data_IF_704504986721
#
_entry.id   IF_704504986721
#
_cell.length_a   1.000
_cell.length_b   1.000
_cell.length_c   1.000
_cell.angle_alpha   90.00
_cell.angle_beta   90.00
_cell.angle_gamma   90.00
#
_symmetry.space_group_name_H-M   'P 1'
#
loop_
_entity.id
_entity.type
_entity.pdbx_description
1 polymer ?
#
# COMPACT_ATOMS: atom_id res chain seq x y z
N UNK A 1 1.58 14.88 17.15
CA UNK A 1 0.56 13.92 18.43
C UNK A 1 -0.68 13.48 17.36
N UNK A 2 -0.73 13.86 15.84
CA UNK A 2 -2.14 13.39 15.33
C UNK A 2 -1.94 11.84 14.93
N UNK A 3 -0.66 11.56 14.35
CA UNK A 3 0.03 10.49 14.17
C UNK A 3 -0.07 9.11 15.51
N UNK A 4 0.38 9.33 16.27
CA UNK A 4 0.80 8.52 17.45
C UNK A 4 -0.18 8.65 18.34
N UNK A 5 -0.69 9.23 18.76
CA UNK A 5 -1.81 9.01 20.06
C UNK A 5 -3.37 8.47 19.12
N UNK A 6 -3.75 8.56 17.94
CA UNK A 6 -4.71 7.98 17.40
C UNK A 6 -4.50 6.36 16.99
N UNK A 7 -3.36 6.36 16.53
CA UNK A 7 -2.73 4.70 16.59
C UNK A 7 -2.66 3.76 17.94
N UNK A 8 -2.15 4.97 18.91
CA UNK A 8 -2.49 3.85 20.12
C UNK A 8 -3.52 3.80 20.70
N UNK A 9 -4.62 4.41 20.24
CA UNK A 9 -6.21 4.28 20.94
C UNK A 9 -6.88 3.68 19.85
N UNK A 10 -6.57 3.05 18.57
CA UNK A 10 -6.88 2.14 17.54
C UNK A 10 -7.03 0.77 18.15
N UNK A 11 -5.22 0.86 18.58
CA UNK A 11 -4.58 -0.68 18.84
C UNK A 11 -5.27 -0.96 20.33
N UNK A 12 -5.53 0.11 21.33
CA UNK A 12 -5.95 -0.32 22.14
C UNK A 12 -7.24 -0.61 22.08
N UNK A 13 -8.14 0.14 21.72
CA UNK A 13 -9.58 -0.08 21.32
C UNK A 13 -9.75 -1.71 20.71
N UNK A 14 -9.03 -1.86 19.90
CA UNK A 14 -9.09 -3.25 19.14
C UNK A 14 -8.76 -4.89 20.24
N UNK A 15 -7.80 -4.30 21.38
CA UNK A 15 -7.24 -5.32 22.04
C UNK A 15 -8.60 -5.49 23.29
N UNK A 16 -9.41 -4.31 23.40
CA UNK A 16 -10.28 -3.85 24.75
C UNK A 16 -11.48 -5.04 24.67
N UNK A 17 -11.80 -5.49 23.18
CA UNK A 17 -12.95 -7.02 22.46
C UNK A 17 -14.57 -5.04 22.39
N UNK A 18 -13.83 -4.17 22.43
CA UNK A 18 -15.17 -3.38 21.85
C UNK A 18 -14.90 -3.44 20.35
N UNK A 19 -16.23 -3.63 19.72
CA UNK A 19 -16.41 -4.13 18.34
C UNK A 19 -16.65 -2.75 17.55
N UNK A 20 -17.26 -1.55 18.62
CA UNK A 20 -17.83 -0.65 18.07
C UNK A 20 -17.36 0.85 18.93
N UNK A 21 -16.42 1.89 18.05
CA UNK A 21 -16.31 3.38 19.27
C UNK A 21 -16.68 4.65 18.33
N UNK A 22 -16.49 5.53 19.19
CA UNK A 22 -17.17 6.99 18.56
C UNK A 22 -15.93 7.41 19.23
N UNK A 23 -15.06 7.96 18.34
CA UNK A 23 -14.22 9.16 18.72
C UNK A 23 -14.21 10.71 18.22
N UNK A 24 -13.84 11.53 19.29
CA UNK A 24 -13.69 12.83 18.84
C UNK A 24 -12.22 13.34 18.83
N UNK A 25 -11.59 12.60 17.86
CA UNK A 25 -9.85 12.89 17.61
C UNK A 25 -9.66 13.74 17.02
N UNK A 26 -10.96 14.72 16.22
CA UNK A 26 -11.15 16.15 15.19
C UNK A 26 -10.88 17.12 16.16
N UNK A 27 -11.70 17.28 17.38
CA UNK A 27 -11.34 18.03 18.32
C UNK A 27 -10.00 19.05 18.50
N UNK A 28 -8.91 17.59 18.33
CA UNK A 28 -7.58 18.12 18.48
C UNK A 28 -7.26 19.26 18.07
N UNK A 29 -6.69 20.24 18.27
CA UNK A 29 -5.85 21.24 17.48
C UNK A 29 -4.68 20.74 17.18
N UNK A 30 -4.93 21.34 15.87
CA UNK A 30 -3.88 20.92 14.93
C UNK A 30 -3.54 22.41 13.89
N UNK A 31 -1.90 23.10 14.21
CA UNK A 31 -1.96 24.30 13.56
C UNK A 31 -2.20 24.60 12.35
N UNK A 32 -2.76 25.20 11.60
CA UNK A 32 -3.49 25.46 10.01
C UNK A 32 -3.83 24.02 9.26
N UNK A 33 -4.65 23.39 9.58
CA UNK A 33 -5.32 22.22 9.57
C UNK A 33 -6.57 22.18 9.67
N UNK A 34 -7.47 21.87 8.84
CA UNK A 34 -9.09 21.45 8.27
C UNK A 34 -9.12 20.14 9.41
N UNK A 35 -10.62 20.07 9.81
CA UNK A 35 -11.06 19.42 10.15
C UNK A 35 -11.48 17.86 9.10
N UNK A 36 -11.48 18.25 7.70
CA UNK A 36 -11.19 16.80 6.51
C UNK A 36 -9.89 16.62 6.68
N UNK A 37 -8.71 17.49 6.48
CA UNK A 37 -7.75 16.88 6.83
C UNK A 37 -7.38 15.87 8.20
N UNK A 38 -7.84 16.70 9.32
CA UNK A 38 -7.62 15.72 10.53
C UNK A 38 -8.46 14.28 10.12
N UNK A 39 -9.80 14.35 9.60
CA UNK A 39 -10.88 13.28 9.66
C UNK A 39 -9.38 11.87 8.46
N UNK A 40 -9.08 12.52 7.65
CA UNK A 40 -8.26 12.01 6.45
C UNK A 40 -7.23 11.67 7.18
N UNK A 41 -6.39 12.24 7.96
CA UNK A 41 -5.48 11.34 9.13
C UNK A 41 -5.70 10.46 9.76
N UNK A 42 -7.08 10.66 10.35
CA UNK A 42 -7.73 9.22 11.56
C UNK A 42 -7.84 8.34 10.46
N UNK A 43 -8.39 8.32 10.02
CA UNK A 43 -8.82 7.45 9.06
C UNK A 43 -8.14 6.57 8.24
N UNK A 44 -6.67 7.16 7.91
CA UNK A 44 -5.84 6.58 7.37
C UNK A 44 -4.84 6.21 8.69
N UNK A 45 -4.71 6.52 9.95
CA UNK A 45 -4.11 5.96 11.07
C UNK A 45 -4.66 4.84 11.45
N UNK A 46 -6.37 4.84 11.20
CA UNK A 46 -7.02 3.75 11.89
C UNK A 46 -6.97 2.31 11.24
N UNK A 47 -6.49 2.44 10.06
CA UNK A 47 -6.52 1.38 8.73
C UNK A 47 -5.09 0.36 9.24
N UNK A 48 -3.84 1.42 9.19
CA UNK A 48 -2.45 1.20 9.46
C UNK A 48 -1.93 1.14 10.71
N UNK A 49 -2.25 1.05 11.65
CA UNK A 49 -2.44 1.01 13.07
C UNK A 49 -3.15 -0.49 13.41
N UNK A 50 -3.92 -1.20 12.76
CA UNK A 50 -4.67 -2.58 13.03
C UNK A 50 -4.22 -3.73 12.23
N UNK A 51 -2.96 -2.79 11.02
CA UNK A 51 -2.26 -4.07 10.56
C UNK A 51 -1.99 -5.13 10.92
N UNK A 52 -2.21 -6.39 10.65
CA UNK A 52 -1.12 -8.01 11.09
C UNK A 52 -0.57 -8.57 9.81
N UNK A 53 0.30 -9.16 9.77
CA UNK A 53 0.92 -9.83 8.44
C UNK A 53 0.44 -11.00 9.18
N UNK A 54 0.09 -11.96 8.68
CA UNK A 54 -0.60 -13.44 8.66
C UNK A 54 0.37 -14.27 7.65
N UNK A 55 0.48 -14.13 6.95
CA UNK A 55 0.62 -14.81 5.62
C UNK A 55 1.48 -15.90 5.51
N UNK A 56 2.65 -16.07 6.49
CA UNK A 56 3.37 -16.94 6.11
C UNK A 56 3.55 -17.05 8.31
N UNK A 57 2.24 -17.47 9.23
CA UNK A 57 2.50 -17.37 10.04
C UNK A 57 1.31 -18.94 10.21
N UNK A 58 2.09 -19.98 10.84
CA UNK A 58 1.31 -20.81 11.27
C UNK A 58 0.49 -20.40 12.18
N UNK A 59 -0.06 -19.71 13.00
CA UNK A 59 -0.61 -19.50 14.19
C UNK A 59 -0.72 -17.94 14.48
N UNK A 60 -1.83 -16.97 13.94
CA UNK A 60 -2.19 -16.10 14.27
C UNK A 60 -2.94 -16.46 15.83
N UNK A 61 -2.67 -15.61 16.65
CA UNK A 61 -3.77 -15.35 17.63
C UNK A 61 -4.79 -13.76 16.96
N UNK A 62 -5.95 -14.33 16.52
CA UNK A 62 -7.02 -13.54 16.22
C UNK A 62 -7.60 -12.90 17.36
N UNK A 63 -7.78 -11.55 17.20
CA UNK A 63 -8.26 -11.05 18.53
C UNK A 63 -9.73 -11.36 18.09
N UNK A 64 -10.14 -11.92 19.55
CA UNK A 64 -11.58 -12.74 19.57
C UNK A 64 -12.79 -11.46 19.06
N UNK A 65 -12.26 -10.66 19.45
CA UNK A 65 -13.62 -9.57 19.26
C UNK A 65 -12.89 -8.14 18.96
N UNK A 66 -12.67 -7.97 17.14
CA UNK A 66 -12.13 -7.23 17.03
C UNK A 66 -12.42 -6.12 16.95
N UNK A 67 -12.42 -4.41 16.98
CA UNK A 67 -12.55 -3.35 16.39
C UNK A 67 -13.23 -3.24 15.03
N UNK A 68 -14.57 -3.12 14.76
CA UNK A 68 -15.20 -3.48 13.51
C UNK A 68 -15.88 -1.93 12.90
N UNK A 69 -15.82 -1.02 13.68
CA UNK A 69 -16.24 0.20 12.96
C UNK A 69 -15.69 1.39 14.21
N UNK A 70 -15.34 2.26 13.38
CA UNK A 70 -15.13 3.74 14.29
C UNK A 70 -15.77 5.05 13.62
N UNK A 71 -16.64 5.54 14.53
CA UNK A 71 -17.21 6.18 14.09
C UNK A 71 -16.24 7.82 13.93
N UNK A 72 -16.00 8.58 13.77
CA UNK A 72 -15.33 9.99 14.05
C UNK A 72 -16.34 11.14 14.10
N UNK A 73 -17.00 11.18 14.93
CA UNK A 73 -17.90 12.41 15.70
C UNK A 73 -17.17 14.10 15.11
N UNK A 74 -18.29 14.82 14.50
CA UNK A 74 -17.90 15.83 14.11
C UNK A 74 -19.22 17.13 14.36
N UNK A 75 -18.57 18.64 14.66
CA UNK A 75 -19.62 19.01 15.16
C UNK A 75 -20.11 20.11 13.82
N UNK A 76 -19.56 19.64 12.46
CA UNK A 76 -19.95 20.86 11.39
C UNK A 76 -20.52 19.92 10.19
N UNK A 77 -21.38 19.82 9.40
CA UNK A 77 -22.21 19.84 7.96
C UNK A 77 -20.78 18.63 7.10
N UNK A 78 -20.75 17.13 7.13
CA UNK A 78 -20.02 16.14 7.19
C UNK A 78 -19.80 16.01 6.19
N UNK A 79 -20.25 16.39 4.65
CA UNK A 79 -20.00 15.85 3.26
C UNK A 79 -18.43 15.82 2.91
N UNK A 80 -18.04 16.73 3.09
CA UNK A 80 -16.66 16.97 3.32
C UNK A 80 -15.52 16.06 3.66
N UNK A 81 -16.13 16.19 5.15
CA UNK A 81 -15.52 15.34 6.17
C UNK A 81 -15.55 14.10 6.09
N UNK A 82 -16.96 13.63 5.36
CA UNK A 82 -17.08 12.26 5.42
C UNK A 82 -15.92 12.28 3.99
N UNK A 83 -15.77 11.95 2.67
CA UNK A 83 -15.06 12.10 1.97
C UNK A 83 -13.71 11.94 2.32
N UNK A 84 -13.42 13.18 2.88
CA UNK A 84 -11.29 13.25 3.42
C UNK A 84 -11.60 11.90 4.50
N UNK A 85 -12.50 11.38 5.31
CA UNK A 85 -12.46 10.01 5.89
C UNK A 85 -12.40 8.87 4.94
N UNK A 86 -12.88 8.59 4.10
CA UNK A 86 -12.85 7.41 3.34
C UNK A 86 -11.49 7.85 2.36
N UNK A 87 -10.92 8.59 1.83
CA UNK A 87 -9.83 8.91 1.47
C UNK A 87 -8.91 8.84 1.99
N UNK A 88 -8.76 8.79 3.18
CA UNK A 88 -7.68 8.69 4.56
C UNK A 88 -7.85 6.89 4.65
N UNK A 89 -9.10 6.40 4.47
CA UNK A 89 -9.07 4.79 4.50
C UNK A 89 -8.76 4.17 3.29
N UNK A 90 -8.92 4.39 1.98
CA UNK A 90 -8.20 4.32 0.54
C UNK A 90 -6.72 4.47 0.88
N UNK A 91 -6.26 5.89 1.50
CA UNK A 91 -4.97 5.44 1.51
C UNK A 91 -3.80 4.54 2.87
N UNK A 92 -4.98 4.33 3.78
CA UNK A 92 -4.45 3.52 4.87
C UNK A 92 -4.18 1.72 4.06
N UNK A 93 -5.59 1.79 3.43
CA UNK A 93 -5.49 0.85 2.41
C UNK A 93 -4.64 0.20 1.64
N UNK A 94 -4.26 1.30 0.98
CA UNK A 94 -2.98 1.56 -0.05
C UNK A 94 -2.03 1.12 0.90
N UNK A 95 -1.32 1.69 1.80
CA UNK A 95 -0.45 1.59 2.27
C UNK A 95 -0.23 0.20 2.85
N UNK A 96 -0.88 -0.47 3.50
CA UNK A 96 -1.04 -2.08 4.04
C UNK A 96 -0.89 -2.75 3.17
N UNK A 97 -1.67 -2.61 1.42
CA UNK A 97 -1.16 -3.52 0.63
C UNK A 97 0.47 -3.53 0.53
N UNK A 98 0.90 -2.31 0.67
CA UNK A 98 2.29 -2.41 -0.04
C UNK A 98 3.31 -2.52 1.55
N UNK A 99 2.59 -2.78 2.62
CA UNK A 99 3.51 -3.42 3.66
C UNK A 99 3.30 -5.07 3.73
N UNK A 100 2.30 -5.29 2.66
CA UNK A 100 1.92 -6.69 3.29
C UNK A 100 2.86 -7.49 1.95
N UNK A 101 3.18 -6.70 0.89
CA UNK A 101 3.86 -7.23 -0.14
C UNK A 101 5.86 -7.32 0.42
N UNK A 102 5.86 -6.01 0.99
CA UNK A 102 7.08 -6.21 1.42
C UNK A 102 7.26 -7.06 2.85
N UNK A 103 6.33 -7.73 3.76
CA UNK A 103 6.52 -8.67 4.66
C UNK A 103 6.86 -9.55 3.95
N UNK A 104 6.28 -9.98 2.89
CA UNK A 104 6.00 -11.64 2.14
C UNK A 104 7.21 -11.63 1.81
N UNK A 105 8.23 -12.99 1.84
CA UNK A 105 9.43 -13.24 1.79
C UNK A 105 10.03 -13.39 0.16
N UNK A 106 11.28 -13.28 -0.74
CA UNK A 106 10.99 -13.22 -1.52
C UNK A 106 10.80 -14.57 -2.62
N UNK A 107 10.28 -15.31 -2.07
CA UNK A 107 10.12 -16.97 -2.81
C UNK A 107 9.01 -17.10 -3.14
N UNK A 108 8.20 -15.98 -2.16
CA UNK A 108 6.55 -15.45 -2.94
C UNK A 108 6.06 -14.54 -3.23
N UNK A 109 6.47 -13.36 -3.01
CA UNK A 109 6.66 -12.12 -3.60
C UNK A 109 7.91 -12.22 -5.14
N UNK A 110 7.35 -13.10 -5.92
CA UNK A 110 8.44 -12.71 -7.03
C UNK A 110 7.76 -11.44 -7.91
N UNK A 111 8.71 -11.58 -9.12
CA UNK A 111 7.65 -10.65 -10.29
C UNK A 111 6.56 -10.83 -10.62
N UNK A 112 6.55 -12.72 -10.67
CA UNK A 112 5.29 -13.25 -11.51
C UNK A 112 3.86 -12.68 -10.69
N UNK A 113 4.07 -12.94 -9.38
CA UNK A 113 3.42 -12.45 -8.14
C UNK A 113 3.19 -10.92 -8.00
N UNK A 114 3.56 -10.35 -8.35
CA UNK A 114 3.60 -8.97 -8.31
C UNK A 114 2.97 -8.50 -9.53
N UNK A 115 2.98 -9.34 -10.43
CA UNK A 115 2.40 -9.20 -11.70
C UNK A 115 0.59 -9.57 -11.66
N UNK A 116 0.58 -10.96 -10.90
CA UNK A 116 -0.52 -11.02 -10.86
C UNK A 116 -2.04 -10.30 -10.10
N UNK A 117 -0.82 -10.12 -8.62
CA UNK A 117 -1.71 -8.93 -7.87
C UNK A 117 -1.84 -7.65 -8.64
N UNK A 118 -0.81 -7.01 -9.75
CA UNK A 118 -1.35 -5.64 -10.23
C UNK A 118 -2.81 -6.19 -11.29
N UNK A 119 -2.74 -6.99 -11.83
CA UNK A 119 -3.75 -7.64 -12.78
C UNK A 119 -5.07 -7.97 -11.96
N UNK A 120 -4.80 -8.34 -10.81
CA UNK A 120 -6.35 -8.83 -9.67
C UNK A 120 -6.35 -7.38 -9.55
N UNK A 121 -6.15 -6.13 -9.09
CA UNK A 121 -6.46 -4.72 -8.90
C UNK A 121 -6.80 -4.25 -10.12
N UNK A 122 -6.73 -4.32 -11.26
CA UNK A 122 -7.27 -3.73 -12.81
C UNK A 122 -8.44 -4.38 -12.99
N UNK A 123 -8.57 -5.39 -12.68
CA UNK A 123 -9.58 -6.20 -12.80
C UNK A 123 -10.52 -6.28 -11.95
N UNK A 124 -9.85 -5.48 -10.54
CA UNK A 124 -11.29 -5.18 -9.18
C UNK A 124 -11.59 -3.70 -9.64
N UNK A 125 -10.63 -2.27 -10.05
CA UNK A 125 -11.17 -1.79 -10.62
C UNK A 125 -10.91 -0.80 -11.95
N UNK A 126 -12.01 -0.87 -12.22
CA UNK A 126 -12.32 -0.47 -13.62
C UNK A 126 -11.50 0.91 -14.29
N UNK A 127 -11.19 1.76 -13.34
CA UNK A 127 -10.22 3.15 -13.32
C UNK A 127 -9.10 2.60 -13.44
N UNK A 128 -8.09 2.00 -13.46
CA UNK A 128 -7.11 1.17 -13.63
C UNK A 128 -7.09 -0.12 -14.62
N UNK A 129 -5.85 0.76 -15.32
CA UNK A 129 -5.81 -0.45 -16.92
C UNK A 129 -4.11 -0.58 -16.57
N UNK A 130 -4.19 -2.31 -16.33
CA UNK A 130 -2.99 -2.52 -16.31
C UNK A 130 -2.22 -3.20 -17.33
N UNK A 131 -0.76 -3.31 -17.61
CA UNK A 131 -0.42 -4.01 -18.62
C UNK A 131 0.46 -4.26 -17.87
N UNK A 132 1.29 -5.65 -18.32
CA UNK A 132 2.38 -6.70 -17.96
C UNK A 132 3.22 -7.15 -19.17
N UNK A 133 4.38 -6.44 -19.60
CA UNK A 133 5.45 -6.65 -20.86
C UNK A 133 6.72 -7.85 -19.95
N UNK A 134 6.23 -9.24 -20.79
CA UNK A 134 7.34 -10.11 -20.70
C UNK A 134 8.94 -9.74 -21.17
N UNK A 135 9.74 -11.16 -20.81
CA UNK A 135 10.74 -10.51 -21.26
C UNK A 135 11.77 -10.69 -22.31
N UNK A 136 10.17 -11.26 -23.03
CA UNK A 136 10.37 -11.36 -24.82
C UNK A 136 9.83 -9.70 -24.88
N UNK A 137 8.99 -9.31 -24.42
CA UNK A 137 8.88 -7.76 -25.04
C UNK A 137 9.59 -6.77 -24.94
N UNK A 138 10.21 -6.92 -23.73
CA UNK A 138 11.22 -6.31 -23.37
C UNK A 138 12.69 -6.42 -24.06
N UNK A 139 13.05 -7.14 -24.68
CA UNK A 139 13.61 -7.39 -25.20
C UNK A 139 13.61 -6.72 -26.97
N UNK A 140 12.62 -6.67 -27.57
CA UNK A 140 12.01 -6.82 -28.76
C UNK A 140 12.26 -5.32 -28.96
N UNK A 141 11.58 -4.66 -27.66
CA UNK A 141 12.27 -3.14 -27.45
C UNK A 141 13.14 -2.57 -26.91
N UNK A 142 14.45 -3.38 -26.48
CA UNK A 142 15.98 -3.02 -26.60
C UNK A 142 15.95 -3.10 -24.76
N UNK A 143 15.34 -3.49 -24.04
CA UNK A 143 15.46 -2.93 -22.56
C UNK A 143 16.64 -4.08 -22.26
N UNK A 144 17.88 -3.92 -22.38
CA UNK A 144 19.25 -4.77 -22.62
C UNK A 144 19.47 -4.19 -20.38
N UNK A 145 19.19 -2.84 -20.44
CA UNK A 145 19.60 -2.79 -19.13
C UNK A 145 18.65 -3.49 -17.91
N UNK A 146 17.62 -3.87 -17.92
CA UNK A 146 16.62 -4.28 -17.47
C UNK A 146 17.24 -5.91 -17.33
N UNK A 147 16.84 -6.16 -18.59
CA UNK A 147 17.28 -7.51 -18.56
C UNK A 147 18.64 -8.29 -17.92
N UNK A 148 19.33 -7.51 -18.00
CA UNK A 148 20.44 -7.63 -17.84
C UNK A 148 21.35 -8.17 -16.19
N UNK A 149 20.09 -7.22 -15.22
CA UNK A 149 19.86 -7.76 -14.39
C UNK A 149 19.09 -8.67 -13.48
N UNK A 150 18.00 -9.07 -14.58
CA UNK A 150 17.27 -10.84 -14.37
C UNK A 150 18.19 -11.91 -15.35
N UNK A 151 18.98 -12.03 -15.89
CA UNK A 151 19.34 -12.77 -16.22
C UNK A 151 20.06 -14.14 -15.48
N UNK A 152 20.49 -13.28 -14.29
CA UNK A 152 20.56 -14.82 -13.21
C UNK A 152 19.60 -15.27 -12.37
N UNK A 153 18.51 -14.70 -12.56
CA UNK A 153 17.38 -15.60 -11.82
C UNK A 153 16.29 -16.36 -12.45
N UNK A 154 15.98 -17.15 -11.75
CA UNK A 154 15.38 -18.30 -12.92
C UNK A 154 13.37 -17.64 -12.27
N UNK A 155 13.14 -16.73 -12.34
CA UNK A 155 11.91 -16.31 -12.01
C UNK A 155 11.93 -14.87 -13.06
N UNK A 156 11.29 -14.82 -14.26
CA UNK A 156 11.24 -14.28 -15.19
C UNK A 156 11.43 -12.79 -14.84
N UNK A 157 11.97 -11.24 -15.45
CA UNK A 157 11.26 -10.09 -15.42
C UNK A 157 10.28 -10.19 -15.51
N UNK A 158 9.65 -9.07 -15.13
CA UNK A 158 8.65 -8.29 -15.11
C UNK A 158 8.22 -6.72 -15.65
N UNK A 159 7.70 -5.97 -16.42
CA UNK A 159 7.54 -4.35 -16.36
C UNK A 159 6.11 -4.34 -16.22
N UNK A 160 5.85 -3.98 -15.33
CA UNK A 160 3.91 -3.59 -14.48
C UNK A 160 3.99 -2.26 -14.99
N UNK A 161 3.06 -2.05 -16.19
CA UNK A 161 2.51 -0.84 -15.94
C UNK A 161 0.90 -0.77 -15.62
N UNK A 162 0.24 0.29 -14.68
CA UNK A 162 -0.93 0.59 -13.85
C UNK A 162 -1.27 1.64 -14.38
N UNK A 163 -2.07 1.87 -15.13
CA UNK A 163 -2.60 3.33 -15.44
C UNK A 163 -3.78 3.61 -14.62
N UNK A 164 -3.77 4.72 -14.04
CA UNK A 164 -5.11 5.00 -13.05
C UNK A 164 -5.57 6.60 -14.29
N UNK A 165 -6.83 6.62 -14.94
CA UNK A 165 -7.52 7.31 -15.73
C UNK A 165 -8.47 8.29 -14.77
N UNK A 166 -8.07 8.78 -13.39
CA UNK A 166 -9.13 9.76 -12.27
C UNK A 166 -9.22 11.09 -13.02
N UNK A 167 -8.14 11.93 -13.73
CA UNK A 167 -8.05 12.91 -14.02
C UNK A 167 -8.56 13.55 -15.72
N UNK A 168 -9.14 12.48 -16.24
CA UNK A 168 -9.65 12.58 -17.66
C UNK A 168 -8.24 13.02 -18.70
N UNK A 169 -7.84 13.80 -19.41
CA UNK A 169 -7.50 14.64 -20.15
C UNK A 169 -5.61 15.22 -19.97
N UNK A 170 -5.49 15.64 -18.24
CA UNK A 170 -4.82 15.93 -17.90
C UNK A 170 -3.16 15.03 -18.18
N UNK A 171 -2.21 15.80 -17.83
CA UNK A 171 -1.07 15.19 -18.32
C UNK A 171 -0.77 14.07 -17.32
N UNK A 172 -0.45 12.97 -17.12
CA UNK A 172 -0.20 12.00 -16.36
C UNK A 172 1.23 12.37 -15.73
N UNK A 173 1.20 11.90 -14.01
CA UNK A 173 2.16 11.84 -13.14
C UNK A 173 2.75 10.38 -13.18
N UNK A 174 4.25 10.42 -13.41
CA UNK A 174 4.55 8.84 -13.53
C UNK A 174 5.22 8.57 -12.44
N UNK A 175 4.78 7.44 -11.43
CA UNK A 175 5.74 6.94 -10.61
C UNK A 175 6.32 5.84 -10.82
N UNK A 176 7.39 5.40 -10.43
CA UNK A 176 8.34 4.83 -11.28
C UNK A 176 9.00 3.63 -10.11
N UNK A 177 8.67 2.69 -9.85
CA UNK A 177 9.19 1.81 -8.16
C UNK A 177 10.21 0.67 -9.07
N UNK A 178 10.90 0.81 -8.42
CA UNK A 178 11.85 -0.70 -8.26
C UNK A 178 11.52 -1.56 -7.60
N UNK A 179 11.31 -2.93 -8.31
CA UNK A 179 10.76 -4.21 -8.14
C UNK A 179 11.79 -5.06 -8.01
N UNK A 180 12.95 -5.13 -7.59
CA UNK A 180 13.99 -5.83 -7.22
C UNK A 180 13.51 -7.26 -5.99
N UNK A 181 12.83 -8.26 -6.12
CA UNK A 181 12.14 -8.64 -4.90
C UNK A 181 13.41 -9.52 -4.08
N UNK A 182 14.32 -9.77 -4.39
CA UNK A 182 15.62 -9.77 -3.65
C UNK A 182 17.04 -9.24 -4.24
N UNK A 183 17.74 -8.53 -3.76
CA UNK A 183 19.15 -7.83 -3.74
C UNK A 183 20.54 -8.67 -2.77
N UNK A 184 20.97 -9.72 -3.92
CA UNK A 184 22.18 -10.48 -2.83
C UNK A 184 23.29 -9.65 -3.65
N UNK A 185 23.38 -8.25 -4.20
CA UNK A 185 24.08 -7.77 -5.13
C UNK A 185 25.24 -8.74 -6.10
N UNK A 186 24.97 -9.58 -6.61
CA UNK A 186 24.99 -9.85 -7.60
C UNK A 186 25.95 -10.63 -7.40
N UNK A 187 27.37 -10.60 -8.50
CA UNK A 187 29.20 -11.01 -8.16
C UNK A 187 29.39 -10.22 -7.14
N UNK A 188 29.49 -9.13 -6.84
CA UNK A 188 29.66 -8.45 -5.63
C UNK A 188 28.67 -8.75 -4.72
N UNK A 189 28.76 -9.70 -3.74
CA UNK A 189 27.63 -10.60 -2.81
C UNK A 189 27.82 -9.27 -2.12
N UNK A 190 26.41 -9.12 -1.27
CA UNK A 190 26.38 -8.06 -0.21
C UNK A 190 26.95 -9.03 1.02
N UNK A 191 27.14 -8.28 1.76
CA UNK A 191 27.30 -8.69 3.47
C UNK A 191 26.69 -9.84 4.12
N UNK A 192 26.68 -10.98 4.70
CA UNK A 192 25.23 -11.91 5.34
C UNK A 192 24.30 -11.43 6.43
N UNK A 193 25.09 -9.91 6.87
CA UNK A 193 24.63 -9.27 8.00
C UNK A 193 23.51 -8.32 7.37
N UNK A 194 22.32 -8.98 7.67
CA UNK A 194 21.11 -7.61 7.21
C UNK A 194 20.65 -8.28 5.95
N UNK A 195 21.18 -9.36 4.91
CA UNK A 195 21.27 -10.20 3.63
C UNK A 195 19.41 -10.18 3.57
N UNK A 196 18.45 -10.45 4.36
CA UNK A 196 17.37 -10.86 4.81
C UNK A 196 16.27 -9.68 4.47
N UNK A 197 17.09 -8.31 4.85
CA UNK A 197 16.78 -7.18 4.49
C UNK A 197 16.54 -6.30 3.22
N UNK A 198 17.17 -7.53 2.39
CA UNK A 198 16.92 -7.41 1.13
C UNK A 198 15.70 -7.93 0.09
N UNK A 199 14.66 -8.25 0.89
CA UNK A 199 13.71 -8.26 0.66
C UNK A 199 12.85 -7.37 0.33
N UNK A 200 13.17 -6.35 1.29
CA UNK A 200 12.39 -4.83 1.10
C UNK A 200 12.76 -4.39 -0.53
N UNK A 201 13.72 -4.43 -0.96
CA UNK A 201 14.11 -3.51 -1.87
C UNK A 201 13.38 -3.45 -2.87
N UNK A 202 11.93 -4.49 -3.05
CA UNK A 202 11.19 -4.16 -3.71
C UNK A 202 10.36 -3.29 -3.21
N UNK A 203 10.32 -2.26 -1.99
CA UNK A 203 9.14 -1.75 -1.56
C UNK A 203 8.72 -0.40 -2.07
N UNK A 204 9.61 0.17 -3.19
CA UNK A 204 9.27 1.12 -4.06
C UNK A 204 8.18 0.71 -5.00
N UNK A 205 8.11 -0.36 -5.82
CA UNK A 205 7.17 -0.91 -6.46
C UNK A 205 6.13 -1.27 -5.70
N UNK A 206 5.88 -1.92 -4.14
CA UNK A 206 4.85 -2.22 -3.21
C UNK A 206 3.97 -0.45 -3.16
N UNK A 207 4.95 0.37 -2.93
CA UNK A 207 4.49 1.77 -3.00
C UNK A 207 3.57 2.62 -4.01
N UNK A 208 4.45 2.51 -5.35
CA UNK A 208 3.47 2.84 -6.53
C UNK A 208 2.14 2.17 -6.64
N UNK A 209 2.24 0.65 -6.55
CA UNK A 209 0.83 -0.14 -6.20
C UNK A 209 0.00 0.08 -5.10
N UNK A 210 0.40 0.22 -3.85
CA UNK A 210 -0.54 0.65 -2.91
C UNK A 210 -1.00 2.16 -3.03
N UNK A 211 -0.39 3.48 -4.05
CA UNK A 211 -0.87 4.21 -4.47
C UNK A 211 -1.86 3.98 -5.37
N UNK A 212 -1.49 3.02 -6.09
CA UNK A 212 -3.29 2.82 -7.50
C UNK A 212 -4.01 2.62 -6.80
N UNK A 213 -4.20 1.35 -5.85
CA UNK A 213 -5.17 1.37 -4.86
C UNK A 213 -5.94 2.24 -4.72
N UNK A 214 -4.93 3.17 -3.49
CA UNK A 214 -5.22 4.18 -3.02
C UNK A 214 -6.06 5.56 -3.55
N UNK A 215 -5.78 5.33 -5.12
CA UNK A 215 -6.68 6.57 -5.65
C UNK A 215 -7.60 6.08 -6.19
N UNK A 216 -8.04 4.80 -6.44
CA UNK A 216 -8.77 3.93 -7.28
C UNK A 216 -10.33 3.98 -5.55
N UNK A 217 -9.74 3.38 -4.93
CA UNK A 217 -10.67 3.23 -3.99
C UNK A 217 -11.15 5.06 -3.49
N UNK A 218 -10.39 5.53 -2.93
CA UNK A 218 -10.36 7.12 -2.63
C UNK A 218 -10.87 7.97 -3.44
N UNK A 219 -11.10 7.35 -5.04
CA UNK A 219 -11.30 8.50 -6.18
C UNK A 219 -10.61 9.75 -5.91
N UNK A 220 -9.40 9.51 -5.55
CA UNK A 220 -8.46 10.81 -5.58
C UNK A 220 -7.94 10.90 -6.76
N UNK A 221 -7.84 12.45 -7.18
CA UNK A 221 -7.47 12.71 -8.52
C UNK A 221 -6.49 13.82 -8.11
N UNK A 222 -5.35 14.04 -9.21
CA UNK A 222 -4.31 14.90 -9.08
C UNK A 222 -4.59 15.83 -10.28
#
# INVERSE_FOLDING_TARGET
ILHTSPCAAFVALNESGVEQAVGRFTDIEVNDRSTAWKARQIACNAETALYKYSQTKSETKAVEKPLLACTISVEQDAADIQKAAEQGAAIGAGMNLARELGDLPGNVCTPTYLAEQAVALGEKYASINTTVLEEADMEALGMGSLLSVSRGSRQPAKLITMEYKGAGDSKPVVLVGKGLTFDAGGISLKPSQGMDEMEYDMCCSANVRGTRKAEAEGTITH
#
